data_IF_512969490434
#
_entry.id   IF_512969490434
#
_cell.length_a   1.000
_cell.length_b   1.000
_cell.length_c   1.000
_cell.angle_alpha   90.00
_cell.angle_beta   90.00
_cell.angle_gamma   90.00
#
_symmetry.space_group_name_H-M   'P 1'
#
loop_
_entity.id
_entity.type
_entity.pdbx_description
1 polymer ?
#
# COMPACT_ATOMS: atom_id res chain seq x y z
N UNK A 1 -5.21 -5.54 -15.19
CA UNK A 1 -5.61 -4.79 -14.57
C UNK A 1 -4.91 -3.62 -13.36
N UNK A 2 -4.47 -2.79 -13.46
CA UNK A 2 -3.87 -2.32 -12.34
C UNK A 2 -4.53 -1.01 -11.74
N UNK A 3 -4.95 -1.42 -10.40
CA UNK A 3 -5.68 0.01 -9.53
C UNK A 3 -4.83 0.18 -8.12
N UNK A 4 -5.18 1.42 -7.85
CA UNK A 4 -4.62 2.08 -6.97
C UNK A 4 -5.65 2.15 -5.91
N UNK A 5 -5.99 1.20 -4.88
CA UNK A 5 -6.84 1.90 -3.87
C UNK A 5 -6.89 2.37 -2.45
N UNK A 6 -7.56 3.37 -2.47
CA UNK A 6 -7.79 4.69 -1.37
C UNK A 6 -8.88 4.37 -0.74
N UNK A 7 -8.67 5.31 0.41
CA UNK A 7 -10.17 5.17 1.84
C UNK A 7 -9.11 6.06 2.77
N UNK A 8 -10.17 6.61 3.21
CA UNK A 8 -10.10 7.12 5.26
C UNK A 8 -9.71 5.91 5.73
N UNK A 9 -9.60 6.02 7.02
CA UNK A 9 -9.27 5.36 8.29
C UNK A 9 -9.84 4.38 8.58
N UNK A 10 -10.65 3.66 8.59
CA UNK A 10 -11.46 3.14 9.21
C UNK A 10 -12.48 1.83 8.47
N UNK A 11 -12.45 2.20 7.09
CA UNK A 11 -13.23 1.16 6.54
C UNK A 11 -13.02 0.16 5.73
N UNK A 12 -11.90 -0.42 6.92
CA UNK A 12 -11.97 -1.53 6.70
C UNK A 12 -11.80 -1.72 4.74
N UNK A 13 -10.39 -1.34 4.59
CA UNK A 13 -9.90 -2.06 2.80
C UNK A 13 -9.35 -3.18 3.23
N UNK A 14 -8.77 -3.63 4.17
CA UNK A 14 -7.79 -5.21 4.57
C UNK A 14 -8.50 -5.66 3.87
N UNK A 15 -9.62 -6.39 4.82
CA UNK A 15 -10.89 -7.70 4.87
C UNK A 15 -11.19 -7.43 3.50
N UNK A 16 -11.72 -6.30 2.83
CA UNK A 16 -12.40 -5.96 1.47
C UNK A 16 -11.42 -6.40 0.29
N UNK A 17 -9.91 -5.80 0.66
CA UNK A 17 -9.67 -6.24 -0.49
C UNK A 17 -8.95 -7.30 -0.30
N UNK A 18 -8.65 -8.59 0.21
CA UNK A 18 -8.53 -9.88 0.73
C UNK A 18 -10.10 -10.77 0.01
N UNK A 19 -10.96 -10.64 0.35
CA UNK A 19 -12.24 -11.07 -0.20
C UNK A 19 -12.53 -10.87 -1.95
N UNK A 20 -12.05 -9.68 -2.23
CA UNK A 20 -11.97 -9.65 -3.84
C UNK A 20 -10.42 -10.44 -4.64
N UNK A 21 -8.90 -10.57 -3.76
CA UNK A 21 -8.39 -11.95 -4.58
C UNK A 21 -8.93 -12.81 -4.29
N UNK A 22 -9.24 -13.14 -3.34
CA UNK A 22 -9.86 -14.91 -2.68
C UNK A 22 -11.11 -14.88 -3.85
N UNK A 23 -12.09 -13.85 -3.92
CA UNK A 23 -12.99 -14.37 -5.51
C UNK A 23 -12.37 -14.51 -6.47
N UNK A 24 -11.31 -13.69 -6.82
CA UNK A 24 -10.52 -13.79 -8.28
C UNK A 24 -9.90 -15.27 -8.19
N UNK A 25 -9.28 -15.52 -7.12
CA UNK A 25 -8.54 -16.69 -6.76
C UNK A 25 -9.43 -18.40 -7.31
N UNK A 26 -11.08 -18.14 -6.95
CA UNK A 26 -11.63 -19.14 -7.48
C UNK A 26 -12.13 -19.24 -8.85
N UNK A 27 -12.30 -17.90 -9.20
CA UNK A 27 -12.22 -17.97 -10.44
C UNK A 27 -11.33 -18.30 -11.76
N UNK A 28 -9.84 -18.56 -11.19
CA UNK A 28 -8.65 -19.06 -11.60
C UNK A 28 -7.96 -17.14 -12.32
N UNK A 29 -8.03 -16.37 -11.79
CA UNK A 29 -7.49 -14.87 -11.76
C UNK A 29 -6.67 -14.73 -10.78
N UNK A 30 -5.16 -14.72 -11.01
CA UNK A 30 -4.56 -13.88 -9.72
C UNK A 30 -4.38 -12.30 -9.81
N UNK A 31 -5.06 -12.07 -8.37
CA UNK A 31 -4.50 -10.17 -8.27
C UNK A 31 -3.78 -10.30 -7.22
N UNK A 32 -2.64 -10.13 -7.75
CA UNK A 32 -1.46 -8.92 -6.50
C UNK A 32 -2.16 -7.96 -5.56
N UNK A 33 -1.37 -8.37 -4.43
CA UNK A 33 -2.22 -7.22 -3.24
C UNK A 33 -0.97 -6.68 -2.90
N UNK A 34 -0.40 -5.19 -3.07
CA UNK A 34 0.22 -4.77 -1.99
C UNK A 34 -0.44 -3.17 -1.19
N UNK A 35 0.02 -3.54 0.76
CA UNK A 35 -0.28 -2.97 1.23
C UNK A 35 1.00 -1.93 1.64
N UNK A 36 1.19 -0.67 1.16
CA UNK A 36 2.07 0.24 1.33
C UNK A 36 2.12 0.38 2.76
N UNK A 37 1.49 0.68 3.99
CA UNK A 37 1.78 1.06 4.76
C UNK A 37 2.24 -0.40 5.77
N UNK A 38 2.17 -1.35 5.48
CA UNK A 38 3.00 -2.51 5.67
C UNK A 38 4.74 -2.63 5.35
N UNK A 39 4.59 -2.18 3.81
CA UNK A 39 5.65 -2.55 3.70
C UNK A 39 7.01 -1.33 3.75
N UNK A 40 5.74 0.03 4.23
CA UNK A 40 6.81 1.26 4.55
C UNK A 40 6.88 0.80 6.34
N UNK A 41 6.58 0.07 6.96
CA UNK A 41 6.59 -0.45 8.22
C UNK A 41 7.75 -1.44 8.20
N UNK A 42 8.03 -2.54 7.46
CA UNK A 42 9.08 -2.99 6.94
C UNK A 42 10.31 -2.77 6.10
N UNK A 43 10.31 -1.55 5.54
CA UNK A 43 11.47 -0.92 5.61
C UNK A 43 11.84 -0.04 6.70
N UNK A 44 11.01 0.24 7.99
CA UNK A 44 11.16 1.01 9.46
C UNK A 44 11.41 0.25 10.15
N UNK A 45 12.35 -0.57 10.55
CA UNK A 45 11.82 -1.24 11.33
C UNK A 45 12.31 -1.02 13.09
N UNK A 46 13.12 0.29 12.93
CA UNK A 46 12.77 0.96 14.38
C UNK A 46 11.80 1.87 14.52
N UNK A 47 11.01 1.90 13.80
CA UNK A 47 9.57 2.59 14.22
C UNK A 47 8.41 1.46 14.63
N UNK A 48 7.92 2.31 16.15
CA UNK A 48 7.03 1.64 16.61
C UNK A 48 5.69 1.47 15.77
N UNK A 49 4.94 -0.08 15.90
CA UNK A 49 3.92 -0.40 15.27
C UNK A 49 2.72 1.47 15.81
N UNK A 50 1.70 1.52 14.69
CA UNK A 50 0.83 3.24 14.76
C UNK A 50 1.68 4.49 14.52
N UNK A 51 2.63 4.52 14.85
CA UNK A 51 3.88 5.94 15.19
C UNK A 51 4.71 6.40 14.01
N UNK A 52 4.20 5.74 12.59
CA UNK A 52 4.93 6.17 11.51
C UNK A 52 4.56 7.25 11.06
N UNK A 53 3.30 7.70 11.01
CA UNK A 53 2.69 9.21 10.83
C UNK A 53 3.36 10.34 11.57
N UNK A 54 3.71 9.81 12.99
CA UNK A 54 4.70 11.01 13.46
C UNK A 54 6.28 11.22 13.14
N UNK A 55 6.42 10.31 12.17
CA UNK A 55 8.29 11.18 11.18
C UNK A 55 8.05 12.17 10.60
N UNK A 56 8.89 12.64 10.46
CA UNK A 56 9.15 13.99 9.45
C UNK A 56 8.29 13.44 8.25
N UNK A 57 8.01 14.67 7.16
CA UNK A 57 7.56 14.41 5.78
C UNK A 57 8.79 13.95 4.71
N UNK A 58 9.65 14.32 5.20
CA UNK A 58 11.10 13.81 4.49
C UNK A 58 11.46 12.42 4.34
N UNK A 59 10.90 11.87 6.51
CA UNK A 59 11.48 10.41 5.94
C UNK A 59 10.38 9.65 5.43
N UNK A 60 8.64 10.06 6.03
CA UNK A 60 7.44 9.55 4.97
C UNK A 60 7.60 9.47 3.58
N UNK A 61 8.50 10.17 3.06
CA UNK A 61 8.45 10.53 1.12
C UNK A 61 9.35 9.47 1.00
N UNK A 62 10.89 9.32 1.73
CA UNK A 62 11.35 8.83 1.72
C UNK A 62 11.32 7.14 1.44
N UNK A 63 10.62 6.40 2.92
CA UNK A 63 9.68 5.24 3.18
C UNK A 63 8.42 5.00 2.16
N UNK A 64 7.92 5.47 1.66
CA UNK A 64 6.74 5.82 0.59
C UNK A 64 7.47 5.04 -1.04
N UNK A 65 8.81 6.20 -1.14
CA UNK A 65 9.53 5.85 -2.13
C UNK A 65 10.31 4.76 -2.59
N UNK A 66 10.60 3.75 -1.26
CA UNK A 66 11.10 2.98 -1.07
C UNK A 66 10.22 1.30 -1.29
N UNK A 67 9.05 1.64 -0.74
CA UNK A 67 7.90 0.66 -0.95
C UNK A 67 7.19 1.13 -2.23
N UNK A 68 6.93 1.56 -2.85
CA UNK A 68 6.29 2.16 -4.46
C UNK A 68 7.62 1.64 -5.47
N UNK A 69 9.16 1.50 -5.00
CA UNK A 69 10.06 1.13 -5.48
C UNK A 69 10.00 -0.57 -5.75
N UNK A 70 9.67 -0.62 -4.60
CA UNK A 70 9.91 -2.63 -4.36
C UNK A 70 8.58 -3.34 -5.30
N UNK A 71 7.49 -2.32 -5.00
CA UNK A 71 6.00 -2.83 -5.83
C UNK A 71 6.16 -3.21 -7.51
N UNK A 72 7.12 -1.72 -7.72
CA UNK A 72 7.65 -1.80 -9.15
C UNK A 72 8.39 -3.21 -9.47
N UNK A 73 9.39 -3.09 -8.57
CA UNK A 73 10.15 -4.23 -8.82
C UNK A 73 9.44 -5.78 -8.81
N UNK A 74 8.40 -5.79 -7.88
CA UNK A 74 7.53 -7.58 -8.05
C UNK A 74 6.77 -7.19 -9.03
N UNK A 75 6.72 -6.57 -9.48
CA UNK A 75 5.57 -6.16 -11.01
C UNK A 75 5.62 -6.12 -12.22
N UNK A 76 7.20 -6.24 -12.29
CA UNK A 76 8.14 -5.99 -13.80
C UNK A 76 8.68 -8.21 -13.82
N UNK A 77 8.33 -8.65 -15.06
CA UNK A 77 7.75 -8.03 -16.13
C UNK A 77 6.18 -7.97 -16.18
N UNK A 78 5.71 -6.90 -17.32
CA UNK A 78 3.96 -6.37 -17.03
C UNK A 78 3.23 -7.46 -17.08
N UNK A 79 3.68 -8.48 -18.06
CA UNK A 79 2.81 -9.55 -18.63
C UNK A 79 2.69 -10.66 -18.09
N UNK A 80 4.09 -10.69 -16.98
CA UNK A 80 3.65 -11.83 -15.85
C UNK A 80 2.59 -11.01 -14.07
N UNK A 81 2.75 -9.85 -14.67
CA UNK A 81 1.71 -9.46 -13.06
C UNK A 81 1.00 -8.38 -13.89
N UNK A 82 -0.35 -9.12 -14.78
CA UNK A 82 -0.65 -8.63 -15.65
C UNK A 82 -2.29 -8.00 -14.42
N UNK A 83 -2.60 -8.20 -13.40
CA UNK A 83 -3.40 -7.66 -12.02
C UNK A 83 -2.97 -7.49 -11.14
N UNK A 84 -2.99 -6.35 -10.15
CA UNK A 84 -2.40 -5.95 -8.98
C UNK A 84 -3.30 -4.53 -8.60
N UNK A 85 -3.49 -5.19 -7.44
CA UNK A 85 -3.86 -3.79 -6.50
C UNK A 85 -2.92 -2.98 -5.50
N UNK A 86 -2.82 -1.96 -5.68
CA UNK A 86 -1.88 -1.32 -4.61
C UNK A 86 -2.75 -0.34 -3.38
N UNK A 87 -3.11 -0.82 -2.37
CA UNK A 87 -3.73 -0.40 -0.98
C UNK A 87 -3.34 0.90 -0.51
N UNK A 88 -3.60 2.18 -0.49
CA UNK A 88 -2.91 2.69 0.07
C UNK A 88 -3.84 3.96 0.66
N UNK A 89 -3.79 5.29 1.16
CA UNK A 89 -4.56 6.62 1.43
C UNK A 89 -4.15 7.14 0.12
N UNK A 90 -5.38 8.01 0.14
CA UNK A 90 -5.55 9.16 -1.17
C UNK A 90 -4.23 10.49 -0.12
N UNK A 91 -4.52 10.78 0.79
CA UNK A 91 -4.26 12.03 2.10
C UNK A 91 -4.22 11.00 2.91
N UNK A 92 -3.22 12.12 4.05
CA UNK A 92 -3.65 11.66 5.68
C UNK A 92 -3.99 12.82 5.79
N UNK A 93 -4.38 13.00 7.37
CA UNK A 93 -4.73 14.41 8.51
C UNK A 93 -3.85 13.71 9.43
N UNK A 94 -3.04 14.24 10.00
CA UNK A 94 -2.20 14.03 10.78
C UNK A 94 -1.49 15.44 11.50
N UNK A 95 -0.71 15.11 12.66
CA UNK A 95 0.00 16.19 13.21
C UNK A 95 0.77 17.70 12.05
N UNK A 96 1.67 17.09 10.73
CA UNK A 96 1.61 17.66 9.85
C UNK A 96 0.38 18.77 8.80
N UNK A 97 -0.82 18.42 9.37
CA UNK A 97 -1.81 18.93 9.19
C UNK A 97 -2.07 17.67 7.40
N UNK A 98 -2.66 18.16 6.84
CA UNK A 98 -3.42 17.20 5.55
C UNK A 98 -2.22 17.67 4.27
N UNK A 99 -1.72 16.13 4.18
CA UNK A 99 -0.52 15.71 3.37
C UNK A 99 -0.83 14.79 2.25
N UNK A 100 -0.35 14.66 1.41
CA UNK A 100 -0.26 13.48 0.24
C UNK A 100 0.31 12.13 1.29
N UNK A 101 -0.37 10.59 0.42
CA UNK A 101 0.05 9.47 1.30
C UNK A 101 0.98 8.57 -0.06
#
# INVERSE_FOLDING_TARGET
>A
MRAVVTGQIGVDKQSYLKNVVDIAGTRGEKIELFHVGKMMYAEAPDIRPGRILDLPLSRLNSLRRAAFKDIIADTMPVEDHPNFIVNTHATFRWRHGLFSA
#
